data_IF_177254933935
#
_entry.id   IF_177254933935
#
_cell.length_a   1.000
_cell.length_b   1.000
_cell.length_c   1.000
_cell.angle_alpha   90.00
_cell.angle_beta   90.00
_cell.angle_gamma   90.00
#
_symmetry.space_group_name_H-M   'P 1'
#
loop_
_entity.id
_entity.type
_entity.pdbx_description
1 polymer ?
#
# COMPACT_ATOMS: atom_id res chain seq x y z
N UNK A 1 -22.45 -2.57 -31.01
CA UNK A 1 -22.16 -0.95 -30.45
C UNK A 1 -21.92 -0.70 -28.64
N UNK A 2 -20.95 -1.65 -28.39
CA UNK A 2 -19.87 -1.20 -26.82
C UNK A 2 -18.92 -1.33 -26.73
N UNK A 3 -17.79 -1.05 -28.12
CA UNK A 3 -16.27 -0.97 -27.91
C UNK A 3 -16.07 0.01 -27.19
N UNK A 4 -17.03 1.47 -27.19
CA UNK A 4 -16.70 3.23 -26.48
C UNK A 4 -16.99 3.01 -24.78
N UNK A 5 -18.21 2.34 -24.87
CA UNK A 5 -18.08 2.43 -23.52
C UNK A 5 -17.21 1.42 -22.52
N UNK A 6 -17.27 0.50 -22.81
CA UNK A 6 -15.92 -0.18 -22.33
C UNK A 6 -14.64 0.35 -22.11
N UNK A 7 -14.12 0.85 -23.55
CA UNK A 7 -12.90 1.69 -23.51
C UNK A 7 -12.84 2.60 -22.50
N UNK A 8 -14.14 3.69 -22.13
CA UNK A 8 -14.24 4.68 -21.08
C UNK A 8 -13.73 3.93 -19.75
N UNK A 9 -14.58 3.17 -19.61
CA UNK A 9 -14.56 2.49 -18.24
C UNK A 9 -13.29 1.89 -17.77
N UNK A 10 -12.63 1.21 -18.85
CA UNK A 10 -10.61 0.84 -18.69
C UNK A 10 -9.99 1.76 -18.22
N UNK A 11 -10.19 3.09 -19.13
CA UNK A 11 -9.06 4.32 -18.85
C UNK A 11 -9.53 4.91 -17.59
N UNK A 12 -10.82 4.76 -16.70
CA UNK A 12 -11.28 5.61 -15.80
C UNK A 12 -10.37 4.18 -14.35
N UNK A 13 -10.75 3.40 -14.84
CA UNK A 13 -10.23 2.27 -13.90
C UNK A 13 -8.94 2.66 -13.58
N UNK A 14 -7.86 2.51 -14.79
CA UNK A 14 -6.39 2.17 -14.94
C UNK A 14 -6.33 4.22 -14.45
N UNK A 15 -6.88 4.72 -14.29
CA UNK A 15 -6.78 6.00 -14.05
C UNK A 15 -6.97 6.28 -12.14
N UNK A 16 -7.80 5.72 -11.58
CA UNK A 16 -7.80 5.44 -10.20
C UNK A 16 -7.06 4.39 -10.16
N UNK A 17 -6.48 3.87 -10.20
CA UNK A 17 -5.51 2.53 -9.93
C UNK A 17 -3.95 3.40 -9.97
N UNK A 18 -4.03 4.74 -10.88
CA UNK A 18 -2.49 5.03 -11.02
C UNK A 18 -2.51 6.13 -9.68
N UNK A 19 -3.43 6.88 -9.66
CA UNK A 19 -4.10 7.66 -8.43
C UNK A 19 -3.50 6.90 -7.08
N UNK A 20 -4.30 5.60 -7.18
CA UNK A 20 -4.03 4.31 -5.58
C UNK A 20 -2.54 4.13 -5.70
N UNK A 21 -1.61 3.84 -6.73
CA UNK A 21 -0.58 3.68 -6.44
C UNK A 21 0.32 4.57 -6.18
N UNK A 22 0.02 5.90 -6.65
CA UNK A 22 0.57 6.85 -6.14
C UNK A 22 0.87 7.17 -4.73
N UNK A 23 -0.58 7.04 -4.06
CA UNK A 23 -1.16 6.95 -2.73
C UNK A 23 0.16 5.94 -1.67
N UNK A 24 -0.32 5.09 -2.29
CA UNK A 24 -0.03 3.70 -1.62
C UNK A 24 1.97 3.96 -1.57
N UNK A 25 2.12 4.29 -3.27
CA UNK A 25 4.12 4.56 -2.63
C UNK A 25 4.05 5.82 -1.73
N UNK A 26 3.20 6.76 -1.67
CA UNK A 26 3.63 7.85 -0.33
C UNK A 26 3.04 7.04 1.13
N UNK A 27 2.76 6.34 1.30
CA UNK A 27 2.33 5.51 2.59
C UNK A 27 3.80 4.74 2.47
N UNK A 28 4.26 4.02 1.41
CA UNK A 28 4.91 3.30 1.81
C UNK A 28 6.46 4.10 2.19
N UNK A 29 6.72 5.36 1.26
CA UNK A 29 7.90 5.89 1.87
C UNK A 29 7.73 6.40 3.52
N UNK A 30 6.62 6.87 3.81
CA UNK A 30 6.68 6.77 5.34
C UNK A 30 7.10 5.84 5.82
N UNK A 31 6.89 4.62 5.71
CA UNK A 31 6.81 3.62 6.65
C UNK A 31 8.61 3.18 6.23
N UNK A 32 9.39 3.85 5.15
CA UNK A 32 10.34 3.62 4.98
C UNK A 32 11.47 4.92 5.94
N UNK A 33 11.15 5.71 5.70
CA UNK A 33 11.34 6.72 7.00
C UNK A 33 11.26 6.58 8.09
N UNK A 34 10.05 5.95 8.56
CA UNK A 34 10.15 5.17 10.23
C UNK A 34 11.11 4.11 10.08
N UNK A 35 10.79 2.86 9.48
CA UNK A 35 12.11 1.95 9.56
C UNK A 35 13.40 2.75 9.81
N UNK A 36 13.95 3.47 9.05
CA UNK A 36 14.94 4.05 9.02
C UNK A 36 15.36 4.84 10.47
N UNK A 37 14.39 5.25 10.85
CA UNK A 37 14.40 6.16 11.74
C UNK A 37 14.94 5.18 13.21
N UNK A 38 14.21 3.74 13.01
CA UNK A 38 14.65 2.95 14.08
C UNK A 38 15.15 2.35 13.72
N UNK A 39 16.10 1.86 12.96
CA UNK A 39 17.24 0.92 12.95
C UNK A 39 18.81 1.84 12.98
N UNK A 40 18.58 3.16 12.94
CA UNK A 40 19.47 4.12 12.98
C UNK A 40 19.77 4.60 14.68
N UNK A 41 18.70 4.58 15.57
CA UNK A 41 18.43 5.17 16.73
C UNK A 41 18.21 4.12 18.03
N UNK A 42 17.88 3.02 17.64
CA UNK A 42 18.10 1.78 18.43
C UNK A 42 17.94 0.05 17.73
N UNK A 43 19.23 -0.22 17.66
CA UNK A 43 19.08 -1.55 17.04
C UNK A 43 18.54 -2.71 18.02
N UNK A 44 18.42 -2.37 19.13
CA UNK A 44 18.03 -3.55 20.60
C UNK A 44 16.65 -3.28 21.05
N UNK A 45 15.98 -1.96 21.30
CA UNK A 45 14.42 -1.99 21.65
C UNK A 45 13.82 -1.29 21.44
N UNK A 46 12.26 -1.70 21.47
CA UNK A 46 11.06 -1.52 21.38
C UNK A 46 10.51 0.22 21.72
N UNK A 47 10.98 1.08 21.41
CA UNK A 47 10.93 2.23 21.67
C UNK A 47 10.50 3.03 20.22
N UNK A 48 10.21 2.16 19.61
CA UNK A 48 9.98 3.11 18.13
C UNK A 48 8.80 3.86 18.16
N UNK A 49 7.81 3.47 18.80
CA UNK A 49 7.14 4.69 19.02
C UNK A 49 6.86 5.87 19.38
N UNK A 50 7.88 6.35 20.56
CA UNK A 50 8.38 7.95 20.68
C UNK A 50 9.35 8.72 19.36
N UNK A 51 9.57 7.61 18.86
CA UNK A 51 10.53 8.09 16.94
C UNK A 51 9.39 8.40 15.96
N UNK A 52 8.59 7.40 16.18
CA UNK A 52 7.09 8.02 14.77
C UNK A 52 6.94 9.36 15.12
N UNK A 53 6.59 9.76 16.40
CA UNK A 53 6.42 10.88 16.71
C UNK A 53 7.16 12.50 15.99
N UNK A 54 8.68 12.12 15.91
CA UNK A 54 9.64 12.72 15.56
C UNK A 54 10.05 12.72 13.89
N UNK A 55 9.26 11.37 13.43
CA UNK A 55 9.70 11.31 11.48
C UNK A 55 8.36 12.38 11.09
N UNK A 56 8.42 13.74 10.73
CA UNK A 56 8.11 14.28 9.86
C UNK A 56 6.89 14.20 8.60
N UNK A 57 7.52 12.87 8.21
CA UNK A 57 6.45 11.91 7.36
C UNK A 57 5.23 10.77 8.08
N UNK A 58 5.30 11.17 9.70
CA UNK A 58 3.94 10.51 10.21
C UNK A 58 2.61 11.34 10.13
N UNK A 59 3.01 12.56 9.82
CA UNK A 59 2.09 13.40 9.91
C UNK A 59 1.36 13.30 8.77
N UNK A 60 2.08 12.95 7.66
CA UNK A 60 1.08 12.80 6.09
C UNK A 60 0.33 11.86 6.41
N UNK A 61 0.36 10.42 7.14
CA UNK A 61 -0.17 9.23 7.57
C UNK A 61 -1.70 9.39 7.37
N UNK A 62 -2.31 10.51 8.11
CA UNK A 62 -3.93 10.95 8.22
C UNK A 62 -4.18 10.85 6.39
N UNK A 63 -3.72 11.80 6.43
CA UNK A 63 -3.95 12.44 4.93
C UNK A 63 -4.26 11.08 3.65
N UNK A 64 -3.56 10.82 3.50
CA UNK A 64 -3.12 9.30 2.74
C UNK A 64 -3.94 8.30 2.91
N UNK A 65 -4.10 8.00 4.47
CA UNK A 65 -5.14 6.89 4.58
C UNK A 65 -6.79 7.49 4.05
N UNK A 66 -6.95 8.63 3.99
CA UNK A 66 -8.06 9.22 3.68
C UNK A 66 -8.42 9.07 2.34
N UNK A 67 -7.17 8.97 1.33
CA UNK A 67 -7.22 8.73 0.03
C UNK A 67 -7.47 7.25 -0.17
N UNK A 68 -6.94 6.31 0.65
CA UNK A 68 -6.80 4.80 0.32
C UNK A 68 -8.50 4.33 0.78
N UNK A 69 -9.06 5.05 1.49
CA UNK A 69 -10.75 4.77 2.17
C UNK A 69 -11.76 5.37 0.89
N UNK A 70 -11.02 5.70 -0.25
CA UNK A 70 -11.78 6.32 -1.62
C UNK A 70 -11.95 4.73 -2.24
N UNK A 71 -10.84 3.60 -1.99
CA UNK A 71 -10.61 2.39 -3.15
C UNK A 71 -11.35 1.52 -2.75
N UNK A 72 -11.81 0.48 -3.23
CA UNK A 72 -11.75 -1.02 -2.86
C UNK A 72 -11.21 -1.75 -2.32
N UNK A 73 -11.22 -2.30 -1.31
CA UNK A 73 -10.05 -2.88 -0.71
C UNK A 73 -9.63 -4.26 -1.46
N UNK A 74 -10.17 -4.55 -2.61
CA UNK A 74 -9.59 -5.56 -3.59
C UNK A 74 -8.79 -4.85 -4.43
N UNK A 75 -9.18 -3.48 -5.12
CA UNK A 75 -8.35 -2.79 -5.75
C UNK A 75 -6.67 -2.36 -4.47
N UNK A 76 -7.04 -2.26 -3.59
CA UNK A 76 -5.83 -1.83 -2.82
C UNK A 76 -4.63 -2.82 -2.58
N UNK A 77 -5.37 -4.17 -2.36
CA UNK A 77 -4.84 -5.24 -1.90
C UNK A 77 -4.08 -5.82 -3.39
N UNK A 78 -4.26 -5.78 -4.52
CA UNK A 78 -3.95 -5.55 -5.90
C UNK A 78 -3.07 -4.69 -6.12
N UNK A 79 -3.07 -3.66 -6.13
CA UNK A 79 -1.85 -2.36 -6.54
C UNK A 79 -1.18 -2.61 -6.02
N UNK A 80 -1.17 -2.74 -4.30
CA UNK A 80 0.39 -2.89 -3.28
C UNK A 80 0.80 -4.11 -3.23
N UNK A 81 0.17 -5.36 -3.75
CA UNK A 81 0.63 -6.83 -4.39
C UNK A 81 2.44 -6.38 -5.36
N UNK A 82 1.54 -5.85 -6.88
CA UNK A 82 2.06 -5.65 -7.97
C UNK A 82 3.44 -4.82 -7.52
N UNK A 83 3.39 -3.48 -6.28
CA UNK A 83 3.94 -3.05 -6.19
C UNK A 83 5.11 -3.60 -4.77
N UNK A 84 5.07 -4.50 -4.28
CA UNK A 84 5.51 -5.05 -3.66
C UNK A 84 6.55 -7.01 -4.57
N UNK A 85 5.65 -7.19 -5.38
CA UNK A 85 6.13 -7.66 -6.70
C UNK A 85 7.53 -7.17 -6.99
N UNK A 86 7.61 -5.68 -7.56
CA UNK A 86 8.38 -4.54 -8.15
C UNK A 86 9.72 -4.48 -7.53
N UNK A 87 9.52 -4.13 -5.85
CA UNK A 87 10.72 -3.80 -5.29
C UNK A 87 11.24 -5.11 -4.63
N UNK A 88 10.77 -6.48 -4.37
CA UNK A 88 11.21 -7.73 -4.25
C UNK A 88 12.26 -8.06 -5.55
N UNK A 89 11.90 -8.10 -6.94
CA UNK A 89 12.22 -7.86 -8.25
C UNK A 89 13.20 -7.38 -8.08
N UNK A 90 13.00 -6.16 -7.87
CA UNK A 90 14.75 -4.68 -8.13
C UNK A 90 15.54 -4.78 -6.95
N UNK A 91 15.15 -6.10 -6.07
CA UNK A 91 15.65 -6.00 -4.46
C UNK A 91 15.74 -4.80 -3.71
N UNK A 92 15.08 -4.35 -3.57
CA UNK A 92 14.89 -2.75 -2.69
C UNK A 92 14.18 -3.33 -1.24
N UNK A 93 14.77 -4.19 -0.83
CA UNK A 93 14.96 -5.00 0.51
C UNK A 93 13.88 -3.86 1.85
N UNK A 94 14.35 -2.70 2.25
CA UNK A 94 14.03 -1.78 3.40
C UNK A 94 12.60 -1.69 2.54
N UNK A 95 12.38 -1.74 1.41
CA UNK A 95 11.04 -1.20 0.79
C UNK A 95 9.84 -2.32 0.97
N UNK A 96 9.90 -3.65 0.44
CA UNK A 96 9.84 -4.39 0.37
C UNK A 96 9.45 -4.80 1.62
N UNK A 97 10.18 -4.75 3.19
CA UNK A 97 9.96 -4.88 4.44
C UNK A 97 8.54 -3.91 4.85
N UNK A 98 9.41 -2.40 4.25
CA UNK A 98 7.95 -1.20 4.25
C UNK A 98 6.73 -1.72 4.42
N UNK A 99 6.60 -2.48 2.67
CA UNK A 99 5.50 -2.89 2.07
C UNK A 99 4.80 -3.41 3.19
N UNK A 100 5.38 -4.54 3.38
CA UNK A 100 4.87 -5.98 3.99
C UNK A 100 4.14 -5.30 5.44
N UNK A 101 4.86 -4.01 5.89
CA UNK A 101 4.09 -3.70 7.25
C UNK A 101 3.09 -2.86 6.96
N UNK A 102 3.24 -2.04 6.10
CA UNK A 102 2.23 -1.22 5.38
C UNK A 102 0.66 -1.88 5.26
N UNK A 103 0.83 -3.30 4.21
CA UNK A 103 0.07 -4.50 3.68
C UNK A 103 -0.74 -5.13 4.99
N UNK A 104 0.33 -5.57 6.28
CA UNK A 104 -0.87 -5.67 7.67
C UNK A 104 -1.21 -4.89 7.97
N UNK A 105 -0.94 -3.71 8.22
CA UNK A 105 -1.69 -2.46 8.68
C UNK A 105 -2.88 -2.32 8.15
N UNK A 106 -3.08 -2.39 6.67
CA UNK A 106 -3.83 -2.00 5.78
C UNK A 106 -5.13 -3.08 5.98
N UNK A 107 -4.72 -4.56 6.27
CA UNK A 107 -5.85 -5.57 6.40
C UNK A 107 -6.12 -5.38 7.70
N UNK A 108 -5.56 -5.33 8.38
CA UNK A 108 -5.97 -4.90 10.14
C UNK A 108 -7.26 -3.90 10.52
N UNK A 109 -7.05 -2.70 9.84
CA UNK A 109 -7.61 -1.63 9.33
C UNK A 109 -9.13 -1.96 8.39
N UNK A 110 -9.26 -3.07 7.65
CA UNK A 110 -9.96 -3.00 6.49
C UNK A 110 -9.95 -2.65 5.38
N UNK A 111 -8.93 -2.11 5.24
CA UNK A 111 -8.59 -1.20 4.25
C UNK A 111 -7.82 -2.11 2.70
N UNK A 112 -7.60 -3.37 3.09
CA UNK A 112 -7.07 -4.00 1.75
C UNK A 112 -7.47 -5.55 2.29
N UNK A 113 -7.71 -6.35 1.60
CA UNK A 113 -7.87 -8.00 1.64
C UNK A 113 -6.82 -8.60 2.13
N UNK A 114 -7.37 -9.81 2.91
CA UNK A 114 -6.01 -10.39 3.31
C UNK A 114 -5.90 -11.31 2.33
N UNK A 115 -4.14 -12.03 2.02
CA UNK A 115 -3.94 -12.97 0.79
C UNK A 115 -4.35 -13.86 0.52
N UNK A 116 -5.35 -14.74 1.41
CA UNK A 116 -5.77 -15.90 1.09
C UNK A 116 -7.42 -15.56 0.67
N UNK A 117 -8.15 -14.43 1.50
CA UNK A 117 -9.11 -13.81 0.57
C UNK A 117 -8.93 -13.44 -0.65
N UNK A 118 -8.17 -12.90 -0.97
CA UNK A 118 -8.11 -12.00 -1.95
C UNK A 118 -7.61 -12.99 -3.04
N UNK A 119 -6.84 -14.32 -3.09
CA UNK A 119 -6.72 -15.16 -3.63
C UNK A 119 -8.11 -15.91 -4.12
N UNK A 120 -8.90 -16.20 -2.96
CA UNK A 120 -10.31 -16.58 -3.56
C UNK A 120 -11.23 -15.76 -4.28
N UNK A 121 -10.68 -14.90 -4.08
CA UNK A 121 -11.55 -13.44 -4.54
C UNK A 121 -11.47 -13.34 -6.05
N UNK A 122 -9.93 -13.85 -6.41
CA UNK A 122 -9.67 -13.68 -7.73
C UNK A 122 -9.64 -14.82 -7.99
N UNK A 123 -10.11 -16.29 -7.82
CA UNK A 123 -10.79 -17.10 -7.96
C UNK A 123 -12.43 -17.52 -8.64
N UNK A 124 -12.89 -16.94 -7.86
CA UNK A 124 -14.41 -16.43 -8.18
C UNK A 124 -15.01 -15.37 -9.09
N UNK A 125 -14.16 -14.25 -9.23
CA UNK A 125 -14.42 -13.22 -9.70
C UNK A 125 -13.29 -13.07 -11.12
N UNK A 126 -13.44 -14.37 -12.27
CA UNK A 126 -12.81 -14.16 -12.86
C UNK A 126 -12.66 -13.32 -13.85
N UNK A 127 -11.42 -12.12 -13.92
CA UNK A 127 -11.38 -11.02 -15.13
C UNK A 127 -11.87 -11.11 -16.50
#
# INVERSE_FOLDING_TARGET
MTSQGERVSAIVEAFDDFILGYVLKKLTEVFEELMTASKKNHPDNMNGLVEMGRVKAAKKIPGWLKRVKSSMPSQVTRVLMEQMNDSQKSRHDLRFEAQAVLFEVLVEESLAMDAASYAEWMNKSPC
#
